data_IF_633038006272
#
_entry.id   IF_633038006272
#
_cell.length_a   1.000
_cell.length_b   1.000
_cell.length_c   1.000
_cell.angle_alpha   90.00
_cell.angle_beta   90.00
_cell.angle_gamma   90.00
#
_symmetry.space_group_name_H-M   'P 1'
#
loop_
_entity.id
_entity.type
_entity.pdbx_description
1 polymer ?
#
# COMPACT_ATOMS: atom_id res chain seq x y z
N UNK A 1 26.48 18.78 6.51
CA UNK A 1 27.07 17.95 5.26
C UNK A 1 26.86 16.77 5.20
N UNK A 2 26.23 16.94 3.93
CA UNK A 2 25.00 15.96 3.28
C UNK A 2 26.13 15.04 2.47
N UNK A 3 25.86 13.91 2.98
CA UNK A 3 26.19 12.28 2.24
C UNK A 3 25.68 12.09 1.62
N UNK A 4 25.53 11.72 -0.03
CA UNK A 4 24.71 11.21 -0.96
C UNK A 4 25.07 9.92 -0.63
N UNK A 5 24.14 8.90 -0.71
CA UNK A 5 23.84 7.92 -1.63
C UNK A 5 22.82 8.05 -1.96
N UNK A 6 23.00 7.74 -3.42
CA UNK A 6 21.64 7.65 -4.03
C UNK A 6 20.56 6.57 -4.20
N UNK A 7 19.67 6.77 -3.77
CA UNK A 7 18.73 5.77 -3.52
C UNK A 7 17.85 5.71 -2.03
N UNK A 8 18.31 5.83 -1.19
CA UNK A 8 18.30 5.81 -0.32
C UNK A 8 17.04 7.28 0.17
N UNK A 9 16.03 7.42 0.35
CA UNK A 9 15.06 7.90 0.88
C UNK A 9 15.81 8.19 3.12
N UNK A 10 16.34 8.95 2.91
CA UNK A 10 16.84 9.50 3.88
C UNK A 10 16.02 10.03 5.09
N UNK A 11 15.62 9.56 5.85
CA UNK A 11 14.51 10.39 6.60
C UNK A 11 15.00 11.96 7.39
N UNK A 12 13.98 12.43 7.50
CA UNK A 12 14.79 13.46 7.91
C UNK A 12 14.23 14.05 9.68
N UNK A 13 14.90 14.78 9.98
CA UNK A 13 14.54 14.76 11.99
C UNK A 13 13.18 15.34 11.93
N UNK A 14 12.11 14.68 12.43
CA UNK A 14 10.74 14.97 13.07
C UNK A 14 9.65 13.89 13.87
N UNK A 15 8.57 14.13 13.92
CA UNK A 15 8.11 13.32 14.28
C UNK A 15 7.19 12.25 13.14
N UNK A 16 7.22 10.83 13.20
CA UNK A 16 6.52 9.87 12.55
C UNK A 16 5.72 9.01 13.04
N UNK A 17 4.63 8.67 12.19
CA UNK A 17 3.57 7.72 12.51
C UNK A 17 3.54 6.73 11.63
N UNK A 18 4.65 6.21 11.24
CA UNK A 18 4.61 5.20 9.97
C UNK A 18 5.23 4.11 10.28
N UNK A 19 5.34 2.78 9.57
CA UNK A 19 6.26 1.21 9.92
C UNK A 19 7.32 1.70 9.52
N UNK A 20 8.16 1.10 10.43
CA UNK A 20 9.38 0.79 9.54
C UNK A 20 9.65 -0.47 8.85
N UNK A 21 9.64 0.15 7.73
CA UNK A 21 9.95 -1.21 6.51
C UNK A 21 11.16 -1.77 6.43
N UNK A 22 11.88 -2.76 5.94
CA UNK A 22 13.11 -2.99 5.57
C UNK A 22 13.95 -2.24 5.75
N UNK A 23 14.14 -1.56 4.81
CA UNK A 23 15.37 -0.72 4.45
C UNK A 23 15.53 0.33 5.35
N UNK A 24 14.28 0.84 6.18
CA UNK A 24 14.81 2.15 6.87
C UNK A 24 15.08 1.21 8.15
N UNK A 25 14.54 -0.27 8.57
CA UNK A 25 15.18 -0.73 9.57
C UNK A 25 16.74 -1.08 9.48
N UNK A 26 17.46 -1.21 8.55
CA UNK A 26 18.61 -1.17 8.06
C UNK A 26 19.19 0.29 8.38
N UNK A 27 18.87 1.04 8.04
CA UNK A 27 19.15 2.24 8.04
C UNK A 27 19.91 3.00 10.17
N UNK A 28 18.24 2.33 9.96
CA UNK A 28 17.90 2.88 11.51
C UNK A 28 18.72 2.21 12.61
N UNK A 29 19.55 1.07 11.96
CA UNK A 29 20.41 0.35 12.93
C UNK A 29 21.72 0.50 12.82
N UNK A 30 22.12 1.70 11.73
CA UNK A 30 23.70 1.82 11.90
C UNK A 30 24.10 2.54 12.29
N UNK A 31 25.14 2.21 13.18
CA UNK A 31 25.73 2.95 14.44
C UNK A 31 25.49 4.81 14.18
N UNK A 32 26.28 4.87 13.00
CA UNK A 32 26.24 6.60 12.77
C UNK A 32 24.79 7.38 12.73
N UNK A 33 23.93 6.55 12.58
CA UNK A 33 22.73 6.90 12.94
C UNK A 33 22.19 7.18 14.49
N UNK A 34 22.65 5.79 14.91
CA UNK A 34 22.16 5.94 16.56
C UNK A 34 22.83 6.74 17.68
N UNK A 35 24.37 7.16 16.91
CA UNK A 35 24.77 8.24 17.47
C UNK A 35 24.55 9.67 17.23
N UNK A 36 23.93 9.51 15.58
CA UNK A 36 23.64 11.25 15.22
C UNK A 36 22.40 11.87 15.68
N UNK A 37 21.17 10.52 16.21
CA UNK A 37 19.89 10.55 16.52
C UNK A 37 19.27 9.95 17.35
N UNK A 38 18.29 11.40 18.02
CA UNK A 38 17.14 10.44 18.95
C UNK A 38 16.27 9.60 18.39
N UNK A 39 16.00 8.27 18.36
CA UNK A 39 15.43 7.46 17.71
C UNK A 39 14.41 7.08 19.09
N UNK A 40 13.18 6.78 18.74
CA UNK A 40 12.36 6.90 19.45
C UNK A 40 10.92 5.61 18.89
N UNK A 41 10.90 4.05 19.21
CA UNK A 41 10.30 3.13 18.65
C UNK A 41 9.20 2.15 19.80
N UNK A 42 7.92 1.94 18.97
CA UNK A 42 7.10 1.14 19.70
C UNK A 42 7.01 -0.44 18.80
N UNK A 43 6.32 -0.64 19.63
CA UNK A 43 6.09 -2.19 18.95
C UNK A 43 4.23 -2.09 18.50
N UNK A 44 4.39 -2.36 17.77
CA UNK A 44 2.56 -1.97 16.90
C UNK A 44 1.49 -2.73 17.18
N UNK A 45 0.92 -1.74 18.01
CA UNK A 45 -0.65 -2.24 19.03
C UNK A 45 -1.14 -3.03 17.99
N UNK A 46 -1.35 -3.91 19.04
CA UNK A 46 -2.49 -4.91 18.31
C UNK A 46 -4.30 -4.15 17.80
N UNK A 47 -4.45 -3.42 18.84
CA UNK A 47 -5.55 -2.97 18.65
C UNK A 47 -5.67 -1.80 17.24
N UNK A 48 -4.52 -1.73 16.87
CA UNK A 48 -4.15 -0.82 15.59
C UNK A 48 -3.77 -1.39 14.69
N UNK A 49 -3.00 -3.10 14.57
CA UNK A 49 -2.22 -3.48 13.84
C UNK A 49 -2.88 -3.99 12.76
N UNK A 50 -3.82 -4.19 12.49
CA UNK A 50 -5.10 -4.01 11.36
C UNK A 50 -4.52 -3.20 10.45
N UNK A 51 -4.97 -2.16 11.15
CA UNK A 51 -5.52 -0.80 10.21
C UNK A 51 -4.06 -0.09 9.49
N UNK A 52 -2.93 -0.12 10.85
CA UNK A 52 -1.81 0.28 10.24
C UNK A 52 -1.39 -0.74 9.20
N UNK A 53 -1.26 -1.74 9.39
CA UNK A 53 -0.67 -2.78 8.22
C UNK A 53 -1.81 -2.57 6.80
N UNK A 54 -2.62 -2.63 6.91
CA UNK A 54 -3.74 -2.07 5.61
C UNK A 54 -3.35 -1.13 4.75
N UNK A 55 -3.38 -0.23 5.73
CA UNK A 55 -2.47 1.52 4.98
C UNK A 55 -1.32 1.12 4.21
N UNK A 56 -0.19 0.46 4.70
CA UNK A 56 1.02 0.40 4.66
C UNK A 56 0.81 -0.26 3.28
N UNK A 57 0.53 -1.64 3.44
CA UNK A 57 -0.06 -2.75 1.89
C UNK A 57 -0.80 -1.83 0.90
N UNK A 58 -1.74 -1.06 1.32
CA UNK A 58 -2.64 -0.18 0.21
C UNK A 58 -1.86 0.93 -0.44
N UNK A 59 -0.44 1.52 -0.10
CA UNK A 59 0.77 1.60 -0.46
C UNK A 59 1.61 1.55 -1.35
N UNK A 60 1.80 0.27 -0.88
CA UNK A 60 2.58 -0.65 -1.99
C UNK A 60 1.94 -1.07 -3.17
N UNK A 61 0.71 -1.77 -2.75
CA UNK A 61 0.15 -1.65 -3.90
C UNK A 61 -0.30 -0.87 -4.73
N UNK A 62 -0.37 0.31 -4.84
CA UNK A 62 -0.26 1.57 -5.58
C UNK A 62 0.64 1.88 -6.25
N UNK A 63 2.01 1.75 -5.81
CA UNK A 63 3.31 2.02 -5.44
C UNK A 63 3.20 0.68 -7.41
N UNK A 64 2.93 -0.38 -6.84
CA UNK A 64 3.30 -1.84 -7.79
C UNK A 64 2.09 -1.12 -8.95
N UNK A 65 0.96 -0.51 -8.92
CA UNK A 65 0.04 -0.63 -10.11
C UNK A 65 0.52 0.65 -10.88
N UNK A 66 1.59 1.74 -10.16
CA UNK A 66 1.85 2.99 -10.99
C UNK A 66 3.05 2.63 -11.61
N UNK A 67 3.76 1.31 -10.96
CA UNK A 67 5.35 0.83 -11.30
C UNK A 67 4.79 0.07 -12.96
N UNK A 68 3.44 -0.88 -12.82
CA UNK A 68 2.88 -1.55 -14.04
C UNK A 68 2.44 -0.57 -15.32
N UNK A 69 1.94 0.22 -14.65
CA UNK A 69 1.22 1.41 -16.12
C UNK A 69 2.06 1.79 -16.40
N UNK A 70 3.20 2.33 -15.48
CA UNK A 70 4.57 3.34 -16.35
C UNK A 70 5.54 2.11 -17.07
N UNK A 71 5.33 1.25 -16.69
CA UNK A 71 6.13 -0.17 -17.83
C UNK A 71 5.24 -0.69 -18.59
N UNK A 72 3.83 -0.29 -18.83
CA UNK A 72 3.67 -0.53 -20.69
C UNK A 72 2.48 -1.59 -20.11
N UNK A 73 2.09 -1.56 -19.06
CA UNK A 73 1.15 -2.60 -18.41
C UNK A 73 -0.58 -2.02 -19.18
N UNK A 74 -1.62 -2.82 -19.36
CA UNK A 74 -2.68 -2.29 -19.47
C UNK A 74 -3.68 -2.45 -18.13
N UNK A 75 -4.81 -1.67 -18.37
CA UNK A 75 -5.43 -2.04 -17.47
C UNK A 75 -6.14 -3.45 -16.69
N UNK A 76 -6.00 -4.10 -17.96
CA UNK A 76 -6.16 -5.40 -17.12
C UNK A 76 -5.24 -6.48 -16.55
N UNK A 77 -3.81 -6.13 -16.99
CA UNK A 77 -2.47 -6.57 -16.20
C UNK A 77 -3.22 -5.83 -14.17
N UNK A 78 -3.34 -4.74 -14.85
CA UNK A 78 -3.42 -3.74 -13.45
C UNK A 78 -4.59 -4.87 -12.77
N UNK A 79 -5.85 -5.43 -13.19
CA UNK A 79 -6.79 -5.85 -12.65
C UNK A 79 -6.32 -7.61 -12.23
N UNK A 80 -5.53 -8.14 -13.22
CA UNK A 80 -5.04 -9.04 -12.73
C UNK A 80 -4.30 -9.13 -11.72
N UNK A 81 -3.34 -8.51 -11.20
CA UNK A 81 -2.19 -8.14 -10.24
C UNK A 81 -3.55 -7.87 -8.81
N UNK A 82 -4.58 -7.06 -8.78
CA UNK A 82 -5.52 -6.88 -7.49
C UNK A 82 -6.07 -8.12 -7.00
N UNK A 83 -6.75 -9.29 -8.43
CA UNK A 83 -7.43 -10.49 -8.00
C UNK A 83 -6.49 -10.70 -7.57
N UNK A 84 -4.89 -11.34 -7.96
CA UNK A 84 -4.14 -12.35 -7.39
C UNK A 84 -3.69 -11.92 -5.93
N UNK A 85 -3.93 -10.38 -5.55
CA UNK A 85 -3.71 -10.22 -4.14
C UNK A 85 -5.15 -10.60 -3.59
N UNK A 86 -6.08 -10.46 -3.76
CA UNK A 86 -7.28 -11.08 -3.39
C UNK A 86 -7.30 -12.35 -3.29
N UNK A 87 -6.75 -13.05 -3.86
CA UNK A 87 -6.46 -14.55 -4.21
C UNK A 87 -5.50 -14.97 -2.82
N UNK A 88 -4.61 -14.44 -2.52
CA UNK A 88 -3.89 -14.70 -1.68
C UNK A 88 -4.39 -14.09 -0.15
N UNK A 89 -4.83 -13.10 0.29
CA UNK A 89 -6.66 -12.80 1.44
C UNK A 89 -7.25 -14.09 1.17
N UNK A 90 -7.91 -14.43 0.61
CA UNK A 90 -8.52 -15.87 0.66
C UNK A 90 -8.20 -17.41 0.82
N UNK A 91 -6.92 -16.94 0.52
CA UNK A 91 -5.97 -18.10 0.79
C UNK A 91 -5.72 -18.54 2.36
N UNK A 92 -5.09 -17.30 2.66
CA UNK A 92 -4.96 -17.04 4.62
C UNK A 92 -5.88 -17.21 5.26
N UNK A 93 -7.10 -16.27 4.78
CA UNK A 93 -7.96 -16.13 5.85
C UNK A 93 -9.06 -17.25 5.63
N UNK A 94 -8.90 -18.17 4.65
CA UNK A 94 -10.15 -18.95 4.13
C UNK A 94 -11.66 -18.73 4.49
N UNK A 95 -11.83 -17.64 4.28
CA UNK A 95 -12.69 -16.58 4.08
C UNK A 95 -13.59 -16.43 2.49
N UNK A 96 -14.20 -17.44 2.28
CA UNK A 96 -14.71 -17.27 0.61
C UNK A 96 -15.72 -16.16 0.03
N UNK A 97 -15.42 -15.44 0.98
CA UNK A 97 -16.79 -14.13 0.91
C UNK A 97 -15.18 -13.15 -0.37
N UNK A 98 -14.34 -13.29 0.02
CA UNK A 98 -12.97 -12.44 -0.26
C UNK A 98 -13.14 -12.58 -2.23
N UNK A 99 -13.05 -14.08 -2.35
CA UNK A 99 -13.77 -14.50 -4.17
C UNK A 99 -14.60 -13.74 -4.67
N UNK A 100 -15.80 -13.56 -4.16
CA UNK A 100 -16.54 -12.56 -4.72
C UNK A 100 -16.22 -11.32 -4.72
N UNK A 101 -15.20 -10.75 -3.88
CA UNK A 101 -14.92 -9.60 -3.85
C UNK A 101 -13.62 -8.98 -5.25
N UNK A 102 -13.52 -9.93 -5.90
CA UNK A 102 -12.54 -9.97 -7.09
C UNK A 102 -13.29 -8.54 -7.79
N UNK A 103 -12.09 -8.05 -8.56
CA UNK A 103 -12.33 -7.14 -9.65
C UNK A 103 -12.93 -7.40 -10.86
N UNK A 104 -14.19 -7.20 -11.33
CA UNK A 104 -14.97 -7.68 -12.46
C UNK A 104 -13.44 -7.13 -13.99
N UNK A 105 -13.33 -8.42 -15.00
CA UNK A 105 -12.96 -7.94 -15.92
C UNK A 105 -13.25 -7.03 -16.96
N UNK A 106 -15.06 -6.30 -17.00
CA UNK A 106 -14.88 -4.98 -17.19
C UNK A 106 -14.58 -3.86 -17.10
N UNK A 107 -13.38 -3.46 -16.06
CA UNK A 107 -12.79 -2.91 -15.74
C UNK A 107 -13.30 -1.14 -15.37
N UNK A 108 -14.60 -1.89 -14.76
CA UNK A 108 -15.40 -0.67 -15.01
C UNK A 108 -15.71 0.22 -13.42
N UNK A 109 -15.81 1.31 -13.52
CA UNK A 109 -15.95 1.80 -11.99
C UNK A 109 -17.32 2.10 -12.38
N UNK A 110 -18.59 1.93 -10.92
CA UNK A 110 -19.79 2.33 -10.98
C UNK A 110 -19.47 3.63 -10.65
N UNK A 111 -20.43 4.64 -11.34
CA UNK A 111 -20.12 6.52 -11.42
C UNK A 111 -21.75 6.68 -10.65
N UNK A 112 -23.09 5.81 -11.35
CA UNK A 112 -24.07 6.20 -10.71
C UNK A 112 -25.35 4.84 -10.54
N UNK A 113 -25.63 4.38 -9.84
CA UNK A 113 -26.91 3.73 -9.53
C UNK A 113 -28.11 4.48 -8.71
N UNK A 114 -28.96 5.15 -9.76
CA UNK A 114 -30.22 5.50 -9.27
C UNK A 114 -31.22 5.19 -9.93
N UNK A 115 -32.60 5.45 -9.95
CA UNK A 115 -33.67 5.08 -10.56
C UNK A 115 -34.23 6.23 -11.55
N UNK A 116 -34.52 5.17 -12.89
CA UNK A 116 -34.14 6.26 -13.80
C UNK A 116 -35.05 7.76 -14.50
N UNK A 117 -36.26 7.78 -13.38
CA UNK A 117 -36.95 8.74 -13.14
C UNK A 117 -36.09 9.99 -12.57
N UNK A 118 -35.40 9.69 -11.91
CA UNK A 118 -34.40 10.83 -11.19
C UNK A 118 -33.28 10.91 -11.42
N UNK A 119 -33.15 10.69 -13.08
CA UNK A 119 -31.68 10.80 -13.91
C UNK A 119 -32.09 12.55 -14.28
N UNK A 120 -30.61 13.00 -13.61
CA UNK A 120 -30.49 14.49 -14.81
C UNK A 120 -30.12 14.61 -16.19
N UNK A 121 -29.91 12.94 -16.68
CA UNK A 121 -29.30 12.82 -18.02
C UNK A 121 -30.12 12.53 -18.63
N UNK A 122 -31.05 13.08 -19.32
CA UNK A 122 -32.19 13.30 -20.39
C UNK A 122 -31.04 12.92 -21.58
#
# INVERSE_FOLDING_TARGET
MSMKVEGEKMLKPGLYEQIIDSAMGVSLDQPQVQDEFFIDKAAIDKAEASGLLAKYVSEIVQKGLDNLKDNGGDIQRQIAFVNKIIGEIFKETGDSDFKNMSVDKRAEQLMVFMEKKNSVLS
#
